data_IF_673075818769
#
_entry.id   IF_673075818769
#
_cell.length_a   1.000
_cell.length_b   1.000
_cell.length_c   1.000
_cell.angle_alpha   90.00
_cell.angle_beta   90.00
_cell.angle_gamma   90.00
#
_symmetry.space_group_name_H-M   'P 1'
#
loop_
_entity.id
_entity.type
_entity.pdbx_description
1 polymer ?
#
# COMPACT_ATOMS: atom_id res chain seq x y z
N UNK A 1 4.51 1.82 23.77
CA UNK A 1 6.01 2.10 23.49
C UNK A 1 5.79 1.95 22.00
N UNK A 2 5.40 3.30 21.48
CA UNK A 2 5.68 3.21 19.74
C UNK A 2 7.57 3.72 19.32
N UNK A 3 8.07 3.06 19.72
CA UNK A 3 9.80 3.17 19.47
C UNK A 3 9.73 3.96 17.80
N UNK A 4 9.89 5.13 17.00
CA UNK A 4 9.55 5.66 15.77
C UNK A 4 11.25 5.33 15.80
N UNK A 5 11.18 4.55 14.60
CA UNK A 5 11.99 4.29 13.91
C UNK A 5 12.68 5.06 12.58
N UNK A 6 13.52 5.48 12.27
CA UNK A 6 14.22 6.28 11.00
C UNK A 6 14.66 5.61 9.89
N UNK A 7 13.96 6.08 8.96
CA UNK A 7 13.67 5.38 7.75
C UNK A 7 13.97 6.21 6.43
N UNK A 8 14.80 5.71 5.54
CA UNK A 8 14.85 6.62 4.21
C UNK A 8 14.10 6.37 3.34
N UNK A 9 13.15 7.40 2.55
CA UNK A 9 12.32 6.78 1.77
C UNK A 9 12.35 6.78 0.43
N UNK A 10 12.31 6.46 -0.50
CA UNK A 10 13.02 6.71 -2.23
C UNK A 10 11.48 6.36 -2.91
N UNK A 11 10.48 7.91 -2.92
CA UNK A 11 9.54 7.68 -3.61
C UNK A 11 9.48 8.11 -4.87
N UNK A 12 9.25 7.28 -5.99
CA UNK A 12 8.64 7.97 -7.73
C UNK A 12 7.43 7.41 -7.89
N UNK A 13 6.63 8.04 -8.09
CA UNK A 13 5.17 8.66 -8.37
C UNK A 13 5.47 8.94 -10.34
N UNK A 14 4.84 7.59 -11.00
CA UNK A 14 4.62 8.15 -12.33
C UNK A 14 3.15 8.30 -12.88
N UNK A 15 2.66 9.40 -13.48
CA UNK A 15 1.36 9.78 -13.64
C UNK A 15 1.23 9.99 -15.30
N UNK A 16 0.31 9.88 -15.41
CA UNK A 16 0.23 9.88 -17.32
C UNK A 16 -1.56 10.20 -17.64
N UNK A 17 -2.02 11.02 -18.80
CA UNK A 17 -2.92 11.39 -19.33
C UNK A 17 -4.03 12.54 -19.07
N UNK A 18 -2.92 13.53 -18.19
CA UNK A 18 -3.76 14.52 -16.50
C UNK A 18 -3.95 16.04 -17.85
N UNK A 19 -3.18 16.54 -18.74
CA UNK A 19 -3.04 17.79 -18.71
C UNK A 19 -4.20 18.47 -19.27
N UNK A 20 -5.39 17.71 -19.77
CA UNK A 20 -6.81 18.24 -20.74
C UNK A 20 -8.08 17.58 -19.98
N UNK A 21 -8.00 17.15 -18.72
CA UNK A 21 -9.66 16.89 -18.66
C UNK A 21 -10.06 16.65 -17.39
N UNK A 22 -9.13 16.87 -16.46
CA UNK A 22 -9.56 17.52 -14.82
C UNK A 22 -9.22 18.82 -14.59
N UNK A 23 -9.86 19.40 -13.78
CA UNK A 23 -10.20 20.59 -13.05
C UNK A 23 -8.56 20.25 -12.05
N UNK A 24 -8.20 21.34 -11.14
CA UNK A 24 -7.08 21.20 -10.51
C UNK A 24 -7.37 20.83 -8.84
N UNK A 25 -8.91 20.73 -8.81
CA UNK A 25 -8.50 20.22 -7.47
C UNK A 25 -9.03 18.98 -7.37
N UNK A 26 -9.66 18.39 -8.71
CA UNK A 26 -10.22 16.99 -9.06
C UNK A 26 -8.91 16.14 -9.17
N UNK A 27 -7.69 16.60 -9.60
CA UNK A 27 -6.51 16.21 -9.11
C UNK A 27 -5.57 16.46 -8.30
N UNK A 28 -5.78 16.85 -7.57
CA UNK A 28 -5.76 17.34 -6.01
C UNK A 28 -6.14 16.25 -4.93
N UNK A 29 -7.57 15.54 -5.39
CA UNK A 29 -7.77 14.37 -4.65
C UNK A 29 -7.53 13.17 -4.89
N UNK A 30 -6.77 13.36 -6.32
CA UNK A 30 -6.21 12.06 -6.70
C UNK A 30 -4.93 12.19 -6.05
N UNK A 31 -4.39 12.86 -6.99
CA UNK A 31 -2.55 12.79 -6.18
C UNK A 31 -2.70 12.39 -3.90
N UNK A 32 -3.73 13.03 -3.67
CA UNK A 32 -3.78 13.14 -2.40
C UNK A 32 -3.94 11.03 -1.59
N UNK A 33 -5.02 10.90 -2.43
CA UNK A 33 -5.23 9.26 -2.28
C UNK A 33 -4.22 8.60 -2.80
N UNK A 34 -3.20 8.72 -3.95
CA UNK A 34 -2.67 7.46 -4.82
C UNK A 34 -1.03 7.93 -3.30
N UNK A 35 -0.87 9.15 -2.99
CA UNK A 35 0.13 9.78 -2.21
C UNK A 35 -0.31 9.12 -0.74
N UNK A 36 -1.13 8.27 -0.31
CA UNK A 36 -1.68 8.09 0.99
C UNK A 36 -1.19 7.04 1.44
N UNK A 37 -0.04 6.82 2.43
CA UNK A 37 0.44 5.43 2.90
C UNK A 37 -1.17 4.35 3.31
N UNK A 38 -0.75 3.80 2.73
CA UNK A 38 -1.86 1.80 3.03
C UNK A 38 -1.05 1.38 4.12
N UNK A 39 -2.01 0.78 5.54
CA UNK A 39 -1.35 0.07 6.23
C UNK A 39 -2.30 -0.92 6.65
N UNK A 40 -1.90 -1.70 5.85
CA UNK A 40 -3.22 -2.96 5.39
C UNK A 40 -3.12 -3.93 6.79
N UNK A 41 -2.28 -3.39 8.12
CA UNK A 41 -2.31 -4.47 9.49
C UNK A 41 -3.75 -3.08 10.39
N UNK A 42 -4.02 -2.04 9.85
CA UNK A 42 -4.88 -1.48 10.17
C UNK A 42 -6.40 -2.26 9.98
N UNK A 43 -7.36 -1.82 10.91
CA UNK A 43 -8.85 -3.06 10.85
C UNK A 43 -9.44 -2.29 9.61
N UNK A 44 -9.16 -1.04 8.98
CA UNK A 44 -9.92 -0.44 7.77
C UNK A 44 -8.93 0.06 7.18
N UNK A 45 -8.92 0.43 5.55
CA UNK A 45 -8.02 1.18 4.71
C UNK A 45 -9.27 2.19 3.99
N UNK A 46 -8.94 3.26 4.13
CA UNK A 46 -9.63 4.20 3.52
C UNK A 46 -8.47 5.01 2.13
N UNK A 47 -9.23 4.38 1.09
CA UNK A 47 -9.07 5.21 -0.52
C UNK A 47 -10.14 5.37 -0.97
N UNK A 48 -9.48 6.48 -1.94
CA UNK A 48 -10.69 7.04 -2.62
C UNK A 48 -12.17 7.76 -2.01
N UNK A 49 -11.71 7.85 -0.67
CA UNK A 49 -12.85 8.19 0.45
C UNK A 49 -14.18 7.10 0.79
N UNK A 50 -13.54 6.12 0.18
CA UNK A 50 -14.24 4.58 0.45
C UNK A 50 -13.55 3.87 1.53
N UNK A 51 -14.30 3.26 2.16
CA UNK A 51 -13.73 2.34 3.36
C UNK A 51 -13.59 0.89 3.17
N UNK A 52 -12.90 0.06 2.88
CA UNK A 52 -12.39 -1.00 2.97
C UNK A 52 -12.09 -1.82 4.53
N UNK A 53 -12.47 -3.19 4.56
CA UNK A 53 -12.02 -3.73 5.46
C UNK A 53 -10.72 -4.19 5.30
N UNK A 54 -9.55 -4.13 5.65
CA UNK A 54 -8.25 -4.87 6.06
C UNK A 54 -8.58 -6.41 5.94
N UNK A 55 -7.74 -7.51 4.74
CA UNK A 55 -7.79 -8.32 5.28
C UNK A 55 -6.92 -9.33 6.41
N UNK A 56 -6.25 -8.32 7.05
CA UNK A 56 -5.76 -8.54 8.02
C UNK A 56 -6.42 -8.68 9.40
N UNK A 57 -7.29 -7.86 9.29
CA UNK A 57 -7.94 -7.28 9.93
C UNK A 57 -8.74 -8.33 11.43
N UNK A 58 -8.87 -8.15 12.64
CA UNK A 58 -9.85 -8.75 13.94
C UNK A 58 -11.04 -9.61 12.95
N UNK A 59 -11.83 -8.68 12.22
CA UNK A 59 -13.15 -8.73 12.20
C UNK A 59 -12.97 -9.47 10.75
N UNK A 60 -11.83 -9.95 9.97
CA UNK A 60 -11.45 -10.24 8.79
C UNK A 60 -12.21 -12.01 8.25
N UNK A 61 -11.95 -12.86 9.07
CA UNK A 61 -13.14 -13.84 9.01
C UNK A 61 -14.30 -13.76 8.67
N UNK A 62 -15.35 -12.75 9.11
CA UNK A 62 -16.54 -12.61 9.11
C UNK A 62 -16.80 -11.70 7.50
N UNK A 63 -15.90 -10.95 6.79
CA UNK A 63 -15.73 -10.39 5.82
C UNK A 63 -15.42 -11.47 4.42
N UNK A 64 -14.17 -12.31 4.86
CA UNK A 64 -13.82 -13.08 3.89
C UNK A 64 -13.66 -14.66 4.28
N UNK A 65 -13.55 -14.80 2.92
CA UNK A 65 -12.88 -16.43 2.72
C UNK A 65 -11.60 -16.40 2.39
N UNK A 66 -10.76 -17.35 2.71
CA UNK A 66 -8.99 -17.80 2.78
C UNK A 66 -9.09 -18.84 2.69
N UNK A 67 -8.39 -19.17 1.85
CA UNK A 67 -7.77 -20.82 0.83
C UNK A 67 -6.47 -20.80 0.88
N UNK A 68 -5.64 -21.94 1.45
CA UNK A 68 -4.67 -22.54 0.95
C UNK A 68 -4.43 -22.78 -0.70
N UNK A 69 -3.38 -22.22 -1.03
CA UNK A 69 -3.73 -22.39 -2.85
C UNK A 69 -2.39 -22.92 -3.28
N UNK A 70 -1.16 -22.73 -2.85
CA UNK A 70 -0.22 -23.36 -3.04
C UNK A 70 1.19 -23.29 -1.84
N UNK A 71 2.23 -23.62 -2.48
CA UNK A 71 3.73 -23.32 -1.85
C UNK A 71 4.61 -22.42 -2.54
N UNK A 72 4.83 -21.57 -2.85
CA UNK A 72 5.80 -20.43 -3.91
C UNK A 72 7.19 -19.93 -3.37
N UNK A 73 8.16 -19.33 -4.58
CA UNK A 73 9.13 -18.67 -3.78
C UNK A 73 9.05 -17.31 -3.98
N UNK A 74 8.87 -16.53 -3.02
CA UNK A 74 9.03 -15.13 -3.49
C UNK A 74 10.41 -14.63 -2.90
N UNK A 75 10.99 -14.14 -4.07
CA UNK A 75 12.59 -14.28 -4.04
C UNK A 75 13.43 -15.27 -3.93
N UNK A 76 14.30 -15.23 -2.20
CA UNK A 76 14.56 -16.80 -2.11
C UNK A 76 13.87 -17.44 -0.87
N UNK A 77 12.63 -17.09 -0.42
CA UNK A 77 12.11 -17.64 0.56
C UNK A 77 10.88 -18.33 0.21
N UNK A 78 11.10 -19.82 1.01
CA UNK A 78 9.81 -20.82 0.56
C UNK A 78 8.35 -19.95 1.31
N UNK A 79 7.80 -19.49 0.64
CA UNK A 79 6.30 -19.03 1.33
C UNK A 79 4.96 -20.27 1.21
N UNK A 80 3.70 -20.21 1.80
CA UNK A 80 2.31 -20.84 1.46
C UNK A 80 1.67 -19.16 1.17
N UNK A 81 1.03 -19.50 -0.26
CA UNK A 81 0.31 -19.18 -0.81
C UNK A 81 -1.09 -19.08 0.14
N UNK A 82 -1.42 -17.91 0.58
CA UNK A 82 -2.83 -18.17 1.14
C UNK A 82 -3.97 -16.93 0.04
N UNK A 83 -4.70 -17.24 -0.55
CA UNK A 83 -5.73 -16.33 -1.06
C UNK A 83 -6.63 -15.98 -0.46
N UNK A 84 -6.81 -14.49 -0.71
CA UNK A 84 -8.64 -14.45 0.12
C UNK A 84 -9.57 -13.68 -0.74
N UNK A 85 -10.80 -13.61 -0.95
CA UNK A 85 -11.97 -13.12 -1.55
C UNK A 85 -12.57 -12.80 -0.69
N UNK A 86 -13.19 -11.57 -0.87
CA UNK A 86 -14.48 -10.88 -0.17
C UNK A 86 -15.56 -12.42 0.08
N UNK A 87 -16.82 -12.45 0.91
CA UNK A 87 -17.92 -13.52 1.55
C UNK A 87 -19.27 -13.43 0.05
N UNK A 88 -18.90 -11.98 -0.09
CA UNK A 88 -20.05 -11.17 -0.63
C UNK A 88 -19.88 -9.94 -1.71
N UNK A 89 -20.32 -10.07 -2.71
CA UNK A 89 -19.99 -9.20 -4.19
C UNK A 89 -20.33 -7.60 -3.32
N UNK A 90 -20.92 -7.20 -2.66
CA UNK A 90 -21.13 -6.13 -1.76
C UNK A 90 -20.27 -5.90 -0.77
N UNK A 91 -19.61 -6.56 -0.10
CA UNK A 91 -18.41 -6.29 0.67
C UNK A 91 -17.64 -5.43 -0.28
N UNK A 92 -17.45 -4.35 0.55
CA UNK A 92 -16.25 -3.59 0.40
C UNK A 92 -14.94 -3.85 1.25
N UNK A 93 -14.48 -4.85 0.22
CA UNK A 93 -13.04 -5.39 0.92
C UNK A 93 -12.15 -5.85 -1.04
N UNK A 94 -10.94 -6.23 -0.35
CA UNK A 94 -9.94 -6.70 -1.20
C UNK A 94 -9.85 -7.76 -1.77
N UNK A 95 -9.87 -8.28 -2.64
CA UNK A 95 -9.15 -9.86 -3.59
C UNK A 95 -8.00 -9.65 -3.74
N UNK A 96 -7.03 -11.24 -3.02
CA UNK A 96 -5.91 -10.91 -2.87
C UNK A 96 -5.16 -11.90 -2.49
N UNK A 97 -3.66 -12.32 -2.17
CA UNK A 97 -2.95 -13.19 -1.51
C UNK A 97 -1.94 -12.51 -0.80
N UNK A 98 -1.73 -13.61 0.29
CA UNK A 98 -0.62 -13.44 1.28
C UNK A 98 0.44 -14.71 1.22
N UNK A 99 1.85 -14.26 1.09
CA UNK A 99 2.64 -15.36 1.56
C UNK A 99 3.92 -15.15 2.34
N UNK A 100 3.45 -16.15 3.74
CA UNK A 100 3.83 -16.68 4.59
C UNK A 100 4.87 -17.48 4.60
N UNK A 101 6.00 -17.09 5.09
CA UNK A 101 7.22 -18.28 5.15
C UNK A 101 7.28 -19.17 5.81
N UNK A 102 7.25 -20.40 4.83
CA UNK A 102 7.46 -22.18 5.62
C UNK A 102 8.13 -21.84 6.77
N UNK A 103 7.89 -22.72 7.93
CA UNK A 103 8.43 -22.47 8.90
C UNK A 103 8.45 -21.44 9.89
N UNK A 104 8.15 -19.86 9.96
CA UNK A 104 7.81 -19.19 10.72
C UNK A 104 6.59 -19.56 11.52
N UNK A 105 7.03 -19.56 12.67
CA UNK A 105 5.87 -19.72 13.97
C UNK A 105 4.99 -18.57 14.31
N UNK A 106 5.57 -17.21 13.43
CA UNK A 106 5.11 -16.05 14.04
C UNK A 106 4.04 -15.29 12.76
N UNK A 107 3.35 -16.35 12.17
CA UNK A 107 2.83 -16.02 11.05
C UNK A 107 2.94 -14.78 10.13
N UNK A 108 4.63 -14.21 10.14
CA UNK A 108 5.28 -13.41 9.26
C UNK A 108 3.98 -13.00 7.84
N UNK A 109 4.07 -12.19 7.64
CA UNK A 109 3.65 -12.33 5.93
C UNK A 109 4.83 -11.22 5.56
N UNK A 110 5.53 -11.78 4.66
CA UNK A 110 6.65 -11.27 3.40
C UNK A 110 6.19 -10.58 2.42
N UNK A 111 4.93 -10.71 1.84
CA UNK A 111 4.35 -10.37 0.97
C UNK A 111 3.04 -10.53 0.84
N UNK A 112 2.44 -9.29 0.50
CA UNK A 112 0.84 -8.84 0.17
C UNK A 112 0.63 -8.31 -1.10
N UNK A 113 -0.43 -8.92 -1.69
CA UNK A 113 -0.68 -8.83 -3.04
C UNK A 113 -2.63 -8.57 -2.82
N UNK A 114 -2.96 -7.19 -3.04
CA UNK A 114 -4.47 -7.15 -2.97
C UNK A 114 -4.98 -6.06 -4.21
N UNK A 115 -5.97 -6.52 -4.72
CA UNK A 115 -6.97 -6.11 -5.63
C UNK A 115 -8.43 -5.54 -5.66
N UNK A 116 -9.00 -4.30 -5.85
CA UNK A 116 -10.38 -4.43 -5.71
C UNK A 116 -10.97 -5.27 -6.71
N UNK A 117 -12.38 -5.67 -6.41
CA UNK A 117 -12.95 -6.86 -7.56
C UNK A 117 -13.46 -6.02 -8.25
N UNK A 118 -13.68 -6.25 -9.61
CA UNK A 118 -14.31 -5.56 -10.40
C UNK A 118 -15.78 -5.05 -10.42
N UNK A 119 -16.35 -6.18 -9.47
CA UNK A 119 -17.60 -5.79 -9.15
C UNK A 119 -18.24 -4.83 -8.35
N UNK A 120 -17.45 -4.03 -7.35
CA UNK A 120 -17.47 -2.89 -6.31
C UNK A 120 -16.76 -1.57 -7.24
N UNK A 121 -18.20 -1.51 -7.51
CA UNK A 121 -18.22 0.46 -8.34
C UNK A 121 -17.47 1.24 -7.47
N UNK A 122 -16.89 2.19 -8.11
CA UNK A 122 -15.75 2.64 -7.37
C UNK A 122 -15.74 4.33 -7.98
N UNK A 123 -17.08 4.44 -8.85
CA UNK A 123 -17.00 5.57 -9.92
C UNK A 123 -16.34 5.31 -10.95
N UNK A 124 -15.24 6.51 -10.86
CA UNK A 124 -14.52 6.17 -12.19
C UNK A 124 -13.36 5.65 -11.85
N UNK A 125 -13.22 4.41 -11.31
CA UNK A 125 -12.06 3.51 -10.83
C UNK A 125 -12.35 2.55 -11.28
N UNK A 126 -11.51 1.89 -12.14
CA UNK A 126 -11.52 0.57 -13.24
C UNK A 126 -10.58 -0.71 -12.55
N UNK A 127 -9.49 0.12 -11.82
CA UNK A 127 -8.51 -1.04 -11.08
C UNK A 127 -7.67 -0.44 -9.93
N UNK A 128 -7.46 -0.58 -8.93
CA UNK A 128 -6.75 -0.60 -7.77
C UNK A 128 -5.96 -1.59 -7.33
N UNK A 129 -4.42 -1.79 -7.52
CA UNK A 129 -4.14 -2.89 -6.64
C UNK A 129 -3.09 -2.13 -5.78
N UNK A 130 -2.35 -2.92 -4.99
CA UNK A 130 -1.58 -2.51 -3.72
C UNK A 130 -0.58 -3.86 -3.64
N UNK A 131 0.58 -3.89 -3.57
CA UNK A 131 1.75 -5.04 -3.36
C UNK A 131 2.33 -4.07 -2.26
N UNK A 132 2.68 -5.06 -1.21
CA UNK A 132 3.24 -4.34 -0.13
C UNK A 132 4.86 -5.80 0.25
N UNK A 133 5.73 -5.38 0.40
CA UNK A 133 6.66 -6.33 0.88
C UNK A 133 7.57 -6.20 2.48
N UNK A 134 7.42 -7.24 3.50
CA UNK A 134 7.77 -6.88 4.58
C UNK A 134 9.10 -7.59 4.62
N UNK A 135 10.06 -7.38 5.69
CA UNK A 135 11.21 -7.91 5.93
C UNK A 135 11.05 -8.14 8.11
N UNK A 136 11.06 -9.09 8.25
CA UNK A 136 11.59 -9.66 9.69
C UNK A 136 12.64 -8.81 10.32
N UNK A 137 12.93 -7.75 11.38
CA UNK A 137 13.61 -7.06 11.88
C UNK A 137 14.40 -8.04 13.09
N UNK A 138 15.26 -7.86 13.41
CA UNK A 138 16.02 -8.69 14.95
C UNK A 138 15.07 -8.65 15.94
N UNK A 139 14.15 -7.99 16.14
CA UNK A 139 13.90 -7.75 17.27
C UNK A 139 12.17 -7.84 17.09
N UNK A 140 11.93 -9.28 16.24
CA UNK A 140 10.82 -9.32 15.15
C UNK A 140 9.97 -8.67 15.45
N UNK A 141 10.23 -7.32 14.90
CA UNK A 141 9.32 -6.52 14.37
C UNK A 141 9.07 -6.16 12.48
N UNK A 142 7.79 -5.92 12.66
CA UNK A 142 7.78 -5.57 10.80
C UNK A 142 8.23 -4.62 9.86
N UNK A 143 8.76 -4.82 9.12
CA UNK A 143 9.36 -3.52 8.66
C UNK A 143 8.71 -3.69 7.17
N UNK A 144 8.55 -2.77 6.36
CA UNK A 144 7.86 -2.15 5.07
C UNK A 144 9.24 -2.39 4.65
N UNK A 145 8.82 -2.74 3.41
CA UNK A 145 10.23 -2.92 2.30
C UNK A 145 9.99 -1.63 1.32
N UNK A 146 8.73 -2.56 0.18
CA UNK A 146 8.12 -1.65 -0.50
C UNK A 146 6.64 -1.69 -0.90
N UNK A 147 6.29 -1.10 -1.30
CA UNK A 147 4.94 -0.33 -1.04
C UNK A 147 4.64 0.29 -2.86
N UNK A 148 3.88 -0.72 -3.29
CA UNK A 148 3.44 -0.77 -5.03
C UNK A 148 1.83 -0.40 -5.05
N UNK A 149 1.64 0.61 -4.96
CA UNK A 149 0.31 1.22 -5.39
C UNK A 149 -0.13 1.36 -7.10
N UNK A 150 -0.92 0.86 -7.40
CA UNK A 150 -1.83 1.31 -8.91
C UNK A 150 -3.03 1.89 -8.54
N UNK A 151 -3.15 2.83 -9.72
CA UNK A 151 -4.33 3.00 -9.91
C UNK A 151 -5.23 3.35 -11.15
N UNK A 152 -6.13 3.08 -12.00
CA UNK A 152 -6.67 3.28 -12.72
C UNK A 152 -7.94 3.93 -12.78
N UNK A 153 -8.11 4.97 -13.59
CA UNK A 153 -8.98 5.24 -13.53
C UNK A 153 -9.92 5.88 -14.81
N UNK A 154 -11.08 6.02 -15.06
CA UNK A 154 -11.47 6.71 -16.12
C UNK A 154 -12.84 7.64 -16.11
N UNK A 155 -12.81 8.40 -16.16
CA UNK A 155 -14.31 9.65 -15.88
C UNK A 155 -15.45 9.32 -16.98
N UNK A 156 -15.20 9.15 -17.80
CA UNK A 156 -16.43 9.01 -19.16
C UNK A 156 -15.71 7.29 -19.74
N UNK A 157 -16.73 6.78 -20.44
CA UNK A 157 -16.51 5.93 -21.43
C UNK A 157 -16.17 6.42 -22.69
N UNK A 158 -15.10 6.06 -23.23
CA UNK A 158 -14.53 6.44 -25.13
C UNK A 158 -13.38 7.34 -24.36
N UNK A 159 -13.33 7.95 -22.96
CA UNK A 159 -12.29 8.84 -22.97
C UNK A 159 -10.97 8.03 -22.27
N UNK A 160 -10.01 8.81 -22.46
CA UNK A 160 -8.50 8.40 -22.20
C UNK A 160 -8.48 8.09 -20.70
N UNK A 161 -8.38 6.77 -20.26
CA UNK A 161 -7.80 6.33 -19.05
C UNK A 161 -6.75 7.41 -18.39
N UNK A 162 -6.76 7.40 -16.97
CA UNK A 162 -5.87 7.84 -16.32
C UNK A 162 -4.91 7.13 -15.20
N UNK A 163 -3.83 6.78 -15.34
CA UNK A 163 -2.92 6.12 -15.09
C UNK A 163 -2.35 6.17 -13.62
N UNK A 164 -2.53 6.22 -12.37
CA UNK A 164 -1.13 6.59 -11.30
C UNK A 164 -0.63 5.19 -10.74
N UNK A 165 0.87 5.61 -10.16
CA UNK A 165 1.20 4.77 -9.62
C UNK A 165 2.34 4.84 -8.70
N UNK A 166 2.33 4.43 -7.59
CA UNK A 166 3.65 4.92 -6.16
C UNK A 166 4.17 3.69 -6.22
N UNK A 167 5.42 3.98 -6.49
CA UNK A 167 6.23 2.87 -5.76
C UNK A 167 7.27 3.82 -4.32
N UNK A 168 6.91 3.07 -3.66
CA UNK A 168 8.16 3.56 -2.48
C UNK A 168 9.03 2.65 -1.94
N UNK A 169 9.91 2.23 -1.81
CA UNK A 169 11.07 1.84 -1.37
C UNK A 169 11.82 2.33 0.32
N UNK A 170 11.41 1.39 1.03
CA UNK A 170 12.15 1.87 2.31
C UNK A 170 13.18 1.28 2.33
N UNK A 171 14.68 1.64 3.09
CA UNK A 171 15.52 1.39 2.86
C UNK A 171 16.30 2.01 4.49
N UNK A 172 17.28 1.99 4.32
CA UNK A 172 18.44 2.55 5.81
C UNK A 172 17.63 2.61 6.94
N UNK A 173 17.30 1.28 8.00
CA UNK A 173 16.64 1.23 8.95
C UNK A 173 17.32 1.11 9.62
N UNK A 174 17.32 2.45 11.10
CA UNK A 174 18.14 2.07 11.81
C UNK A 174 17.23 2.00 13.47
N UNK A 175 18.25 0.70 13.89
CA UNK A 175 17.51 0.30 15.10
C UNK A 175 17.89 0.80 16.73
N UNK A 176 18.73 2.16 16.30
CA UNK A 176 19.56 2.48 17.35
C UNK A 176 18.36 2.95 18.26
N UNK A 177 18.41 2.52 19.99
CA UNK A 177 17.24 3.39 20.67
C UNK A 177 17.69 5.03 21.31
N UNK A 178 18.75 5.17 20.78
CA UNK A 178 18.80 7.02 20.88
C UNK A 178 18.84 7.73 19.92
N UNK A 179 17.06 8.21 19.51
CA UNK A 179 16.91 8.44 18.76
C UNK A 179 17.72 10.11 18.51
N UNK A 180 17.97 10.82 17.31
CA UNK A 180 18.50 12.10 17.47
C UNK A 180 17.30 13.04 17.89
N UNK A 181 17.65 13.50 18.94
CA UNK A 181 16.69 14.52 19.58
C UNK A 181 15.96 15.71 18.73
N UNK A 182 17.58 15.92 17.63
CA UNK A 182 16.93 16.93 17.03
C UNK A 182 15.84 16.74 15.97
N UNK A 183 15.54 15.34 15.32
CA UNK A 183 14.61 14.71 14.71
C UNK A 183 13.07 15.17 14.76
N UNK A 184 12.75 14.80 16.47
CA UNK A 184 11.87 15.10 16.90
C UNK A 184 11.50 16.73 17.02
N UNK A 185 12.42 17.37 17.34
CA UNK A 185 11.93 18.91 17.66
C UNK A 185 11.56 19.54 16.31
N UNK A 186 11.84 19.56 14.95
CA UNK A 186 11.23 19.70 14.04
C UNK A 186 10.08 19.17 13.35
N UNK A 187 9.14 20.03 13.99
CA UNK A 187 7.54 19.66 13.36
C UNK A 187 7.66 19.00 12.46
N UNK A 188 6.18 18.32 12.02
CA UNK A 188 6.12 16.87 11.19
C UNK A 188 6.11 17.50 9.94
N UNK A 189 6.23 18.45 9.35
CA UNK A 189 6.45 19.12 7.96
C UNK A 189 7.54 19.40 7.49
N UNK A 190 8.47 19.51 8.33
CA UNK A 190 10.24 19.30 7.92
C UNK A 190 10.62 17.70 8.01
N UNK A 191 9.75 16.86 8.51
CA UNK A 191 9.97 15.51 8.01
C UNK A 191 9.73 14.94 6.24
N UNK A 192 8.83 16.02 5.97
CA UNK A 192 8.17 15.50 4.36
C UNK A 192 9.22 16.28 3.83
N UNK A 193 10.43 16.94 4.16
CA UNK A 193 11.15 18.13 3.14
C UNK A 193 12.57 17.65 3.08
N UNK A 194 13.03 16.20 3.95
CA UNK A 194 14.31 15.10 3.56
C UNK A 194 14.42 14.28 2.95
N UNK A 195 12.73 13.69 2.22
CA UNK A 195 12.98 12.41 1.69
C UNK A 195 11.92 13.07 0.62
N UNK A 196 11.94 14.09 -0.29
CA UNK A 196 11.25 14.54 -1.44
C UNK A 196 12.05 15.29 -2.27
N UNK A 197 13.30 14.76 -2.67
CA UNK A 197 13.65 15.13 -4.24
C UNK A 197 12.67 15.62 -5.32
N UNK A 198 11.51 16.63 -5.39
CA UNK A 198 11.02 16.89 -6.46
C UNK A 198 12.18 16.94 -7.55
N UNK A 199 12.22 15.96 -8.45
CA UNK A 199 12.92 16.31 -9.88
C UNK A 199 11.86 16.66 -10.81
N UNK A 200 11.60 17.91 -10.77
CA UNK A 200 10.37 18.38 -11.82
C UNK A 200 11.35 18.28 -13.49
N UNK A 201 11.09 17.51 -14.01
CA UNK A 201 11.53 17.24 -15.29
C UNK A 201 10.26 18.01 -16.20
N UNK A 202 10.42 19.17 -16.35
CA UNK A 202 10.14 20.14 -17.38
C UNK A 202 9.80 19.75 -18.94
N UNK A 203 9.21 18.89 -19.37
CA UNK A 203 9.06 18.78 -20.80
C UNK A 203 9.05 19.91 -21.30
#
# INVERSE_FOLDING_TARGET
>A
DRRQRQMCIRDSIRTSGFDEMLDKQSMQIFYEDVLREVDVYNNDITLLQTRFVSPLSRIAPEFYKFYLTDTVYVDTTRCVELTFVPRNASTMGFTGRFYVPVGDSTMFIKRITMRVPHDINLNFIEGLSITQDYVKAPDGSRLKMVDDMTLEARLMPGTPGIYGRRHTVYDGHNFDPAPDPEIFSKGGDQIKAVGAEYRGQKF
#
